data_IF_057685048095
#
_entry.id   IF_057685048095
#
_cell.length_a   1.000
_cell.length_b   1.000
_cell.length_c   1.000
_cell.angle_alpha   90.00
_cell.angle_beta   90.00
_cell.angle_gamma   90.00
#
_symmetry.space_group_name_H-M   'P 1'
#
loop_
_entity.id
_entity.type
_entity.pdbx_description
1 polymer ?
#
# COMPACT_ATOMS: atom_id res chain seq x y z
N UNK A 1 -28.19 -6.90 6.39
CA UNK A 1 -27.05 -7.28 6.70
C UNK A 1 -26.06 -6.39 7.34
N UNK A 2 -25.94 -6.47 8.67
CA UNK A 2 -24.86 -5.83 9.63
C UNK A 2 -23.37 -6.30 9.06
N UNK A 3 -22.51 -5.15 8.58
CA UNK A 3 -21.51 -5.69 8.27
C UNK A 3 -20.67 -6.10 9.16
N UNK A 4 -20.03 -7.51 8.79
CA UNK A 4 -19.60 -8.29 9.69
C UNK A 4 -18.27 -7.70 10.73
N UNK A 5 -18.39 -7.71 12.14
CA UNK A 5 -17.44 -6.74 12.82
C UNK A 5 -15.96 -6.65 12.50
N UNK A 6 -15.84 -7.60 11.84
CA UNK A 6 -14.49 -8.48 11.48
C UNK A 6 -14.05 -7.77 10.10
N UNK A 7 -14.79 -7.14 9.04
CA UNK A 7 -14.93 -7.04 7.90
C UNK A 7 -14.38 -5.51 8.37
N UNK A 8 -15.05 -4.70 8.98
CA UNK A 8 -14.70 -3.47 9.47
C UNK A 8 -13.42 -3.14 10.14
N UNK A 9 -12.86 -4.04 11.51
CA UNK A 9 -11.57 -4.10 11.14
C UNK A 9 -10.66 -3.81 10.28
N UNK A 10 -10.48 -5.15 9.34
CA UNK A 10 -9.34 -5.15 8.38
C UNK A 10 -9.67 -4.34 7.32
N UNK A 11 -10.74 -3.38 7.26
CA UNK A 11 -10.89 -2.06 6.47
C UNK A 11 -10.51 -0.74 7.40
N UNK A 12 -10.39 -1.16 8.59
CA UNK A 12 -9.42 -0.28 9.22
C UNK A 12 -8.42 -0.11 9.25
N UNK A 13 -8.00 -1.37 9.32
CA UNK A 13 -6.43 -1.58 9.01
C UNK A 13 -5.72 -1.29 8.05
N UNK A 14 -6.30 -1.88 7.42
CA UNK A 14 -6.06 -0.98 5.58
C UNK A 14 -5.99 0.08 5.34
N UNK A 15 -7.13 0.46 5.68
CA UNK A 15 -6.72 2.29 5.48
C UNK A 15 -5.34 3.25 6.52
N UNK A 16 -5.65 2.36 7.33
CA UNK A 16 -4.32 3.23 8.55
C UNK A 16 -3.61 2.69 7.82
N UNK A 17 -2.84 1.30 7.06
CA UNK A 17 -1.67 1.07 6.35
C UNK A 17 -1.67 1.83 5.43
N UNK A 18 -2.59 2.08 4.29
CA UNK A 18 -2.21 3.02 3.37
C UNK A 18 -2.11 4.33 3.26
N UNK A 19 -3.18 4.67 4.72
CA UNK A 19 -2.89 6.06 4.76
C UNK A 19 -0.77 6.67 5.32
N UNK A 20 -0.41 5.41 6.44
CA UNK A 20 0.68 5.39 6.60
C UNK A 20 1.70 5.47 5.74
N UNK A 21 1.78 4.07 4.93
CA UNK A 21 2.55 4.54 3.79
C UNK A 21 2.54 5.32 2.34
N UNK A 22 1.01 6.07 2.27
CA UNK A 22 1.13 7.37 1.68
C UNK A 22 1.58 7.98 2.32
N UNK A 23 1.73 8.48 3.38
CA UNK A 23 2.60 9.47 4.15
C UNK A 23 3.63 9.65 3.89
N UNK A 24 4.34 8.97 4.60
CA UNK A 24 5.54 7.90 4.30
C UNK A 24 6.32 8.54 2.28
N UNK A 25 5.66 8.22 1.90
CA UNK A 25 5.79 8.46 0.56
C UNK A 25 5.67 9.70 -0.12
N UNK A 26 5.08 10.76 0.68
CA UNK A 26 4.92 11.83 0.10
C UNK A 26 6.04 12.45 1.39
N UNK A 27 5.86 12.44 2.38
CA UNK A 27 7.14 13.02 2.76
C UNK A 27 8.55 12.76 2.29
N UNK A 28 8.50 11.78 1.66
CA UNK A 28 10.35 10.90 1.58
C UNK A 28 10.42 11.80 -0.06
N UNK A 29 9.25 11.79 -0.93
CA UNK A 29 9.17 12.62 -2.37
C UNK A 29 9.01 13.90 -2.20
N UNK A 30 8.99 14.51 -0.84
CA UNK A 30 9.02 16.44 -1.19
C UNK A 30 10.74 15.95 -0.66
N UNK A 31 11.25 15.55 0.27
CA UNK A 31 12.31 15.26 0.58
C UNK A 31 13.50 15.22 -0.70
N UNK A 32 13.01 14.07 -1.52
CA UNK A 32 14.20 13.51 -2.77
C UNK A 32 14.28 14.80 -3.76
N UNK A 33 13.00 15.27 -3.74
CA UNK A 33 13.27 16.44 -5.06
C UNK A 33 12.42 17.74 -5.01
N UNK A 34 12.59 17.52 -3.45
CA UNK A 34 11.66 18.97 -3.09
C UNK A 34 12.61 19.85 -2.08
N UNK A 35 12.23 20.42 -1.47
CA UNK A 35 12.56 21.44 -0.16
C UNK A 35 12.50 20.36 1.38
N UNK A 36 11.91 19.44 1.46
CA UNK A 36 12.00 18.09 2.66
C UNK A 36 12.67 17.96 3.59
N UNK A 37 13.12 18.21 4.49
CA UNK A 37 13.92 17.91 5.61
C UNK A 37 14.39 16.06 5.97
N UNK A 38 12.61 15.54 5.52
CA UNK A 38 12.60 13.85 6.10
C UNK A 38 14.07 13.21 5.76
N UNK A 39 14.29 12.19 6.76
CA UNK A 39 15.25 11.68 5.77
C UNK A 39 16.41 12.46 5.69
N UNK A 40 16.39 13.52 5.22
CA UNK A 40 17.56 14.82 4.39
C UNK A 40 19.23 13.91 4.65
N UNK A 41 19.62 13.72 5.57
CA UNK A 41 20.94 12.91 6.19
C UNK A 41 21.46 11.75 5.18
N UNK A 42 20.04 11.37 4.72
CA UNK A 42 20.52 9.85 3.95
C UNK A 42 20.97 10.32 2.44
N UNK A 43 21.70 9.45 1.52
CA UNK A 43 21.98 9.92 0.55
C UNK A 43 21.00 9.63 -0.44
N UNK A 44 20.83 10.84 -1.26
CA UNK A 44 19.85 11.29 -2.31
C UNK A 44 19.65 9.51 -3.27
N UNK A 45 20.88 8.64 -3.78
CA UNK A 45 19.94 7.67 -4.13
C UNK A 45 19.22 6.97 -3.67
N UNK A 46 19.45 6.21 -2.24
CA UNK A 46 18.89 5.56 -1.27
C UNK A 46 17.62 5.94 -1.35
N UNK A 47 17.16 7.26 -1.16
CA UNK A 47 16.24 8.23 -0.92
C UNK A 47 15.00 7.97 -2.16
N UNK A 48 15.77 7.71 -3.44
CA UNK A 48 14.84 7.26 -4.79
C UNK A 48 14.95 6.47 -4.56
N UNK A 49 15.44 5.53 -4.35
CA UNK A 49 15.33 3.50 -4.19
C UNK A 49 13.76 3.47 -3.19
N UNK A 50 13.71 4.03 -2.03
CA UNK A 50 13.09 3.60 -1.12
C UNK A 50 11.31 4.27 -1.78
N UNK A 51 11.69 5.80 -2.19
CA UNK A 51 10.48 6.43 -3.27
C UNK A 51 10.14 5.42 -4.37
N UNK A 52 10.73 4.65 -4.92
CA UNK A 52 10.61 3.59 -5.82
C UNK A 52 9.57 2.10 -5.02
N UNK A 53 10.45 1.87 -4.28
CA UNK A 53 9.83 0.76 -3.63
C UNK A 53 8.22 1.25 -2.75
N UNK A 54 8.07 2.38 -2.41
CA UNK A 54 7.28 2.82 -1.70
C UNK A 54 6.06 2.94 -2.83
N UNK A 55 6.06 3.36 -4.28
CA UNK A 55 5.39 3.71 -5.30
C UNK A 55 5.22 2.20 -5.53
N UNK A 56 5.65 1.31 -5.53
CA UNK A 56 5.24 -0.51 -6.12
C UNK A 56 4.61 -0.89 -4.93
N UNK A 57 4.76 -0.48 -3.57
CA UNK A 57 4.09 -0.80 -2.43
C UNK A 57 2.50 -0.02 -2.28
N UNK A 58 2.49 0.41 -2.74
CA UNK A 58 0.72 1.38 -2.64
C UNK A 58 0.13 0.86 -4.84
N UNK A 59 1.21 0.63 -5.92
CA UNK A 59 0.14 0.54 -6.56
C UNK A 59 -0.25 -1.50 -6.35
N UNK A 60 0.71 -1.92 -6.41
CA UNK A 60 0.41 -3.70 -5.39
C UNK A 60 -1.47 -3.64 -5.20
N UNK A 61 -1.99 -2.55 -3.61
CA UNK A 61 -3.29 -2.96 -3.17
C UNK A 61 -3.91 -2.17 -4.36
N UNK A 62 -4.09 -1.51 -5.32
CA UNK A 62 -4.85 -1.03 -6.09
C UNK A 62 -4.61 -1.40 -7.27
N UNK A 63 -3.90 -2.17 -7.80
CA UNK A 63 -3.82 -2.95 -8.81
C UNK A 63 -4.83 -4.99 -8.37
N UNK A 64 -4.90 -4.92 -7.17
CA UNK A 64 -5.80 -6.05 -6.34
C UNK A 64 -6.78 -5.97 -6.43
N UNK A 65 -7.19 -4.20 -5.91
CA UNK A 65 -8.67 -3.73 -5.89
C UNK A 65 -9.28 -3.56 -7.36
N UNK A 66 -8.86 -3.34 -8.15
CA UNK A 66 -9.03 -3.26 -9.60
C UNK A 66 -9.58 -4.37 -10.45
N UNK A 67 -8.68 -5.23 -10.06
CA UNK A 67 -8.61 -7.08 -10.55
C UNK A 67 -10.35 -7.49 -9.96
N UNK A 68 -9.78 -7.44 -8.50
CA UNK A 68 -11.48 -8.13 -7.53
C UNK A 68 -12.58 -7.14 -8.27
N UNK A 69 -12.37 -6.04 -8.86
CA UNK A 69 -13.76 -5.78 -8.92
C UNK A 69 -14.14 -5.72 -10.23
N UNK A 70 -13.22 -6.15 -11.18
CA UNK A 70 -13.99 -6.77 -12.25
C UNK A 70 -14.17 -8.86 -12.39
N UNK A 71 -14.07 -9.04 -11.27
CA UNK A 71 -14.16 -10.82 -10.89
C UNK A 71 -15.08 -10.53 -10.08
N UNK A 72 -16.77 -10.68 -10.30
CA UNK A 72 -17.56 -10.23 -9.18
C UNK A 72 -17.99 -11.60 -8.81
N UNK A 73 -17.68 -13.12 -9.33
CA UNK A 73 -17.65 -14.31 -9.03
C UNK A 73 -16.51 -14.64 -8.15
N UNK A 74 -15.73 -13.94 -8.03
CA UNK A 74 -14.36 -14.54 -6.76
C UNK A 74 -13.95 -12.95 -6.24
N UNK A 75 -14.99 -12.45 -5.80
CA UNK A 75 -15.01 -11.55 -4.84
C UNK A 75 -14.99 -11.67 -3.41
N UNK A 76 -13.30 -12.16 -3.02
CA UNK A 76 -12.70 -12.27 -2.11
C UNK A 76 -11.94 -11.02 -1.72
N UNK A 77 -12.24 -10.36 -0.77
CA UNK A 77 -11.86 -8.79 -0.36
C UNK A 77 -10.58 -9.28 0.67
N UNK A 78 -10.28 -10.40 1.44
CA UNK A 78 -9.23 -10.46 1.80
C UNK A 78 -8.45 -10.43 0.88
N UNK A 79 -8.30 -10.22 -0.07
CA UNK A 79 -7.05 -10.20 -1.17
C UNK A 79 -6.45 -8.74 -0.82
N UNK A 80 -7.20 -8.06 -1.02
CA UNK A 80 -7.26 -6.94 -0.91
C UNK A 80 -6.45 -6.35 0.45
N UNK A 81 -7.01 -6.88 1.65
CA UNK A 81 -6.40 -6.53 2.70
C UNK A 81 -5.19 -6.86 3.17
N UNK A 82 -4.34 -8.05 2.62
CA UNK A 82 -3.12 -8.65 2.33
C UNK A 82 -1.91 -7.92 1.62
N UNK A 83 -2.53 -7.64 0.35
CA UNK A 83 -1.98 -6.63 -0.60
C UNK A 83 -1.72 -5.45 0.06
N UNK A 84 -2.60 -5.03 0.83
CA UNK A 84 -2.39 -3.74 1.56
C UNK A 84 -1.48 -3.84 2.70
N UNK A 85 -1.27 -5.04 3.06
CA UNK A 85 0.24 -4.86 4.48
C UNK A 85 1.53 -4.77 3.81
N UNK A 86 2.05 -3.41 4.35
CA UNK A 86 3.17 -3.05 4.18
C UNK A 86 4.51 -4.59 4.00
N UNK A 87 5.40 -4.60 3.11
CA UNK A 87 6.34 -5.84 3.15
C UNK A 87 5.57 -6.85 2.78
N UNK A 88 4.73 -7.44 3.46
CA UNK A 88 3.60 -8.29 2.61
C UNK A 88 3.02 -8.75 1.22
N UNK A 89 2.88 -7.24 0.78
CA UNK A 89 2.19 -6.77 -0.38
C UNK A 89 2.59 -7.92 -1.66
N UNK A 90 3.91 -7.50 -2.05
CA UNK A 90 4.16 -8.65 -2.70
C UNK A 90 4.29 -10.06 -2.83
N UNK A 91 4.34 -11.07 -1.38
CA UNK A 91 3.89 -12.01 -1.43
C UNK A 91 2.04 -12.47 -1.21
N UNK A 92 1.46 -11.10 -1.02
CA UNK A 92 -0.09 -11.05 -1.41
C UNK A 92 -0.55 -11.46 -2.67
N UNK A 93 0.67 -10.67 -3.83
CA UNK A 93 0.01 -10.82 -4.97
C UNK A 93 0.86 -11.82 -6.10
N UNK A 94 1.68 -12.05 -5.34
CA UNK A 94 2.03 -13.08 -6.12
C UNK A 94 1.29 -14.68 -5.33
N UNK A 95 0.67 -14.79 -4.22
CA UNK A 95 -0.60 -15.36 -3.61
C UNK A 95 -1.81 -15.65 -4.65
N UNK A 96 -2.26 -14.29 -4.97
CA UNK A 96 -3.13 -14.05 -5.55
C UNK A 96 -3.43 -14.22 -7.13
N UNK A 97 -2.28 -14.09 -7.60
CA UNK A 97 -2.03 -14.51 -8.96
C UNK A 97 -2.27 -15.92 -9.49
#
# INVERSE_FOLDING_TARGET
MEADPFERVYWFFTLLNLAAVTLIFIFLTASTFGDGSFLATVSQRVRIVAVCVLAIELLIPLFVYFDVRRRPDKSDTFWIHIAAMPLLNIFGLMAYL
#
